data_IF_076285340741
#
_entry.id   IF_076285340741
#
_cell.length_a   1.000
_cell.length_b   1.000
_cell.length_c   1.000
_cell.angle_alpha   90.00
_cell.angle_beta   90.00
_cell.angle_gamma   90.00
#
_symmetry.space_group_name_H-M   'P 1'
#
loop_
_entity.id
_entity.type
_entity.pdbx_description
1 polymer ?
#
# COMPACT_ATOMS: atom_id res chain seq x y z
N UNK A 1 -20.14 4.07 17.39
CA UNK A 1 -19.06 4.04 17.42
C UNK A 1 -18.25 5.25 18.44
N UNK A 2 -17.62 4.96 18.99
CA UNK A 2 -16.28 6.21 19.56
C UNK A 2 -15.26 6.45 19.21
N UNK A 3 -15.00 7.16 18.29
CA UNK A 3 -13.87 8.20 17.73
C UNK A 3 -13.39 8.97 18.20
N UNK A 4 -12.48 8.39 18.82
CA UNK A 4 -10.85 9.80 19.30
C UNK A 4 -10.48 10.01 17.34
N UNK A 5 -10.06 11.45 18.31
CA UNK A 5 -9.72 12.04 16.30
C UNK A 5 -8.31 12.86 16.93
N UNK A 6 -7.51 12.50 16.55
CA UNK A 6 -6.07 13.27 16.68
C UNK A 6 -5.82 14.23 15.43
N UNK A 7 -5.14 15.04 15.31
CA UNK A 7 -5.00 15.70 14.16
C UNK A 7 -3.18 14.86 13.41
N UNK A 8 -2.50 15.20 11.92
CA UNK A 8 -1.39 15.23 11.68
C UNK A 8 -0.21 15.12 12.68
N UNK A 9 -0.02 16.45 13.47
CA UNK A 9 0.57 17.19 13.82
C UNK A 9 0.92 16.52 14.96
N UNK A 10 -0.53 16.14 15.81
CA UNK A 10 -0.26 15.71 17.19
C UNK A 10 0.02 14.08 17.17
N UNK A 11 -0.31 13.27 15.82
CA UNK A 11 0.10 12.15 15.33
C UNK A 11 1.75 12.07 15.54
N UNK A 12 2.24 12.96 14.57
CA UNK A 12 3.60 13.24 14.91
C UNK A 12 4.57 13.19 16.38
N UNK A 13 3.87 14.12 17.10
CA UNK A 13 4.44 14.09 17.93
C UNK A 13 4.09 13.31 19.39
N UNK A 14 3.81 11.68 18.54
CA UNK A 14 3.86 11.05 19.77
C UNK A 14 2.05 10.99 20.40
N UNK A 15 1.82 10.91 20.04
CA UNK A 15 0.04 10.67 20.75
C UNK A 15 -0.31 9.53 20.70
N UNK A 16 -0.10 9.50 22.17
CA UNK A 16 -0.68 8.02 22.59
C UNK A 16 -2.41 7.69 22.55
N UNK A 17 -3.20 7.10 22.21
CA UNK A 17 -5.06 6.61 22.42
C UNK A 17 -4.84 6.57 23.91
N UNK A 18 -6.20 7.00 24.67
CA UNK A 18 -6.65 6.29 25.41
C UNK A 18 -6.48 4.73 25.78
N UNK A 19 -6.28 4.55 27.02
CA UNK A 19 -6.29 2.66 27.49
C UNK A 19 -7.47 2.34 27.68
N UNK A 20 -8.84 3.13 27.27
CA UNK A 20 -10.29 2.45 27.66
C UNK A 20 -10.61 2.00 26.10
N UNK A 21 -9.64 0.87 25.74
CA UNK A 21 -10.19 0.47 24.43
C UNK A 21 -9.53 -1.12 24.45
N UNK A 22 -8.75 -1.51 25.17
CA UNK A 22 -8.18 -2.78 25.23
C UNK A 22 -8.99 -4.43 25.44
N UNK A 23 -10.27 -3.80 25.76
CA UNK A 23 -11.25 -4.57 26.01
C UNK A 23 -12.18 -4.78 25.03
N UNK A 24 -12.27 -4.03 24.12
CA UNK A 24 -13.08 -4.15 22.76
C UNK A 24 -12.05 -3.81 21.43
N UNK A 25 -13.15 -4.56 20.22
CA UNK A 25 -12.42 -4.27 18.97
C UNK A 25 -12.17 -2.83 18.66
N UNK A 26 -11.04 -2.85 18.08
CA UNK A 26 -10.38 -1.34 17.68
C UNK A 26 -10.09 -1.13 16.33
N UNK A 27 -10.08 -0.53 15.51
CA UNK A 27 -9.60 0.14 14.68
C UNK A 27 -8.61 1.28 14.58
N UNK A 28 -7.68 0.87 14.53
CA UNK A 28 -6.26 2.47 14.47
C UNK A 28 -6.16 2.73 12.60
N UNK A 29 -6.41 3.96 12.40
CA UNK A 29 -6.06 4.41 11.13
C UNK A 29 -5.45 5.89 11.74
N UNK A 30 -4.42 5.52 10.64
CA UNK A 30 -3.79 7.39 10.41
C UNK A 30 -2.11 6.82 9.79
N UNK A 31 -1.44 7.89 10.24
CA UNK A 31 0.39 7.83 9.43
C UNK A 31 0.47 6.22 9.59
N UNK A 32 1.39 5.66 9.19
CA UNK A 32 2.46 4.74 9.22
C UNK A 32 3.03 5.04 10.74
N UNK A 33 4.26 5.82 11.16
CA UNK A 33 4.36 6.00 12.11
C UNK A 33 3.17 6.18 13.55
N UNK A 34 2.41 6.27 13.61
CA UNK A 34 0.80 6.54 14.71
C UNK A 34 0.57 5.05 14.31
N UNK A 35 0.20 4.08 13.58
CA UNK A 35 -0.03 2.77 13.57
C UNK A 35 0.79 1.83 14.30
N UNK A 36 2.01 1.83 13.75
CA UNK A 36 3.18 1.12 14.47
C UNK A 36 3.65 1.29 15.62
N UNK A 37 3.58 2.13 16.02
CA UNK A 37 3.67 2.38 17.52
C UNK A 37 2.31 2.06 18.40
N UNK A 38 1.06 1.95 17.78
CA UNK A 38 -0.11 1.82 18.87
C UNK A 38 -0.91 0.58 18.44
N UNK A 39 0.10 -0.37 17.33
CA UNK A 39 -0.86 -1.32 16.76
C UNK A 39 -0.74 -2.70 17.82
N UNK A 40 0.42 -2.43 18.10
CA UNK A 40 -0.03 -3.88 19.82
C UNK A 40 -0.59 -3.68 21.01
N UNK A 41 -1.07 -2.17 21.46
CA UNK A 41 -1.77 -1.86 22.63
C UNK A 41 -3.23 -2.38 22.28
N UNK A 42 -3.98 -2.49 20.70
CA UNK A 42 -5.24 -2.90 20.55
C UNK A 42 -5.38 -4.43 19.73
N UNK A 43 -6.29 -4.83 19.60
CA UNK A 43 -6.71 -5.93 18.65
C UNK A 43 -8.49 -5.44 18.28
N UNK A 44 -8.35 -5.77 16.94
CA UNK A 44 -7.40 -6.07 15.69
C UNK A 44 -6.35 -5.03 15.74
N UNK A 45 -6.51 -3.96 15.63
CA UNK A 45 -5.38 -2.47 16.19
C UNK A 45 -5.27 -1.89 14.80
N UNK A 46 -4.49 -2.71 13.72
CA UNK A 46 -4.74 -2.50 12.54
C UNK A 46 -4.27 -3.33 11.60
N UNK A 47 -4.76 -2.88 10.19
CA UNK A 47 -4.92 -4.17 9.28
C UNK A 47 -3.95 -3.62 8.13
N UNK A 48 -3.09 -5.11 7.55
CA UNK A 48 -2.55 -5.61 6.48
C UNK A 48 -0.67 -4.51 6.67
N UNK A 49 -0.43 -4.04 8.17
CA UNK A 49 0.39 -3.04 8.31
C UNK A 49 2.20 -3.89 7.79
N UNK A 50 1.89 -5.32 8.05
CA UNK A 50 2.84 -6.35 8.23
C UNK A 50 3.28 -6.80 6.71
N UNK A 51 1.90 -7.24 5.96
CA UNK A 51 1.69 -8.37 5.27
C UNK A 51 1.78 -7.47 3.48
N UNK A 52 2.10 -6.24 3.40
CA UNK A 52 1.82 -5.45 2.42
C UNK A 52 3.81 -5.28 1.50
N UNK A 53 4.30 -6.14 2.32
CA UNK A 53 5.60 -5.96 1.52
C UNK A 53 5.83 -6.56 0.08
N UNK A 54 6.39 -6.41 -1.06
CA UNK A 54 6.37 -6.84 -2.30
C UNK A 54 6.44 -7.82 -2.26
N UNK A 55 7.57 -8.61 -1.32
CA UNK A 55 7.91 -10.13 -1.80
C UNK A 55 7.09 -10.84 -1.51
N UNK A 56 6.09 -10.22 -0.25
CA UNK A 56 5.28 -10.74 0.37
C UNK A 56 3.77 -11.58 -0.94
N UNK A 57 3.69 -10.58 -1.27
CA UNK A 57 2.20 -10.25 -2.22
C UNK A 57 2.74 -11.03 -3.40
N UNK A 58 3.44 -10.28 -3.86
CA UNK A 58 4.43 -10.94 -5.48
C UNK A 58 4.25 -12.64 -5.31
N UNK A 59 4.91 -13.42 -3.98
CA UNK A 59 5.03 -14.80 -4.15
C UNK A 59 3.45 -15.59 -3.98
N UNK A 60 2.46 -14.54 -3.77
CA UNK A 60 1.30 -15.12 -3.58
C UNK A 60 0.47 -15.23 -4.60
N UNK A 61 0.43 -14.06 -5.28
CA UNK A 61 -0.67 -14.09 -6.38
C UNK A 61 0.20 -13.72 -7.63
N UNK A 62 -0.50 -14.52 -9.17
CA UNK A 62 0.07 -14.66 -10.17
C UNK A 62 0.92 -13.15 -10.43
N UNK A 63 1.87 -13.71 -11.52
CA UNK A 63 2.87 -12.51 -11.32
C UNK A 63 2.43 -11.65 -12.83
N UNK A 64 1.81 -11.87 -13.53
CA UNK A 64 1.14 -11.71 -14.70
C UNK A 64 -0.31 -10.81 -14.30
N UNK A 65 -0.70 -10.87 -13.34
CA UNK A 65 -1.16 -9.66 -12.47
C UNK A 65 -1.03 -8.18 -12.20
N UNK A 66 0.37 -8.04 -12.20
CA UNK A 66 1.27 -6.92 -11.78
C UNK A 66 1.43 -6.32 -12.37
N UNK A 67 1.28 -4.67 -13.05
CA UNK A 67 1.98 -4.06 -13.74
C UNK A 67 2.84 -4.07 -13.86
N UNK A 68 3.97 -4.40 -12.88
CA UNK A 68 5.61 -4.18 -12.04
C UNK A 68 5.88 -6.09 -12.30
N UNK A 69 5.55 -7.04 -12.92
CA UNK A 69 5.31 -8.51 -12.69
C UNK A 69 7.06 -8.71 -13.51
N UNK A 70 7.75 -7.85 -14.23
CA UNK A 70 9.12 -7.72 -14.53
C UNK A 70 10.50 -7.32 -13.04
N UNK A 71 9.80 -6.85 -12.28
CA UNK A 71 10.56 -6.60 -11.18
C UNK A 71 11.29 -7.62 -10.37
N UNK A 72 12.44 -6.87 -9.91
CA UNK A 72 13.39 -7.82 -9.04
C UNK A 72 13.56 -7.33 -7.80
N UNK A 73 13.60 -8.17 -6.59
CA UNK A 73 14.10 -7.42 -5.41
C UNK A 73 15.68 -7.45 -5.28
N UNK A 74 16.60 -5.99 -4.75
CA UNK A 74 17.75 -6.26 -4.97
C UNK A 74 17.95 -5.06 -3.40
N UNK A 75 19.37 -5.09 -2.94
CA UNK A 75 19.90 -4.48 -1.97
C UNK A 75 19.81 -2.43 -2.42
N UNK A 76 19.44 -1.63 -2.00
CA UNK A 76 20.50 -0.16 -2.60
C UNK A 76 21.46 -0.09 -2.66
N UNK A 77 22.31 -0.94 -2.13
CA UNK A 77 23.89 -0.76 -2.45
C UNK A 77 24.03 -1.65 -3.74
N UNK A 78 23.30 -2.53 -4.21
CA UNK A 78 23.63 -2.89 -5.88
C UNK A 78 22.65 -1.96 -6.81
N UNK A 79 21.74 -1.21 -6.30
CA UNK A 79 21.20 -0.24 -7.23
C UNK A 79 21.92 1.05 -7.36
N UNK A 80 22.83 1.22 -6.66
CA UNK A 80 23.82 2.01 -6.64
C UNK A 80 25.01 1.67 -7.42
N UNK A 81 25.39 0.56 -7.19
CA UNK A 81 26.94 0.02 -8.00
C UNK A 81 26.34 -0.69 -9.07
N UNK A 82 25.26 -0.81 -9.55
CA UNK A 82 25.09 -1.93 -10.78
C UNK A 82 23.99 -0.85 -11.59
N UNK A 83 23.58 0.07 -11.40
CA UNK A 83 22.12 1.12 -12.02
C UNK A 83 22.33 0.66 -13.51
N UNK A 84 23.86 0.65 -14.29
CA UNK A 84 23.54 0.03 -15.67
C UNK A 84 23.16 -1.37 -15.61
N UNK A 85 23.91 -1.71 -15.37
CA UNK A 85 23.98 -3.34 -15.57
C UNK A 85 22.22 -3.87 -15.37
N UNK A 86 21.78 -3.47 -14.43
CA UNK A 86 20.28 -3.23 -13.84
C UNK A 86 19.24 -2.73 -15.39
N UNK A 87 19.59 -1.67 -15.92
CA UNK A 87 18.95 -1.27 -16.88
C UNK A 87 19.12 -2.50 -18.33
N UNK A 88 20.27 -2.90 -18.21
CA UNK A 88 20.70 -4.08 -19.32
C UNK A 88 20.19 -5.24 -19.24
N UNK A 89 19.94 -5.61 -18.18
CA UNK A 89 19.41 -6.71 -17.78
C UNK A 89 17.73 -6.85 -17.85
N UNK A 90 17.28 -5.68 -17.60
CA UNK A 90 15.74 -5.39 -17.44
C UNK A 90 15.46 -4.67 -18.78
N UNK A 91 16.31 -4.69 -19.86
CA UNK A 91 16.44 -4.36 -21.57
C UNK A 91 15.69 -2.85 -21.53
N UNK A 92 15.72 -1.79 -20.21
CA UNK A 92 14.84 -0.53 -20.14
C UNK A 92 15.94 0.12 -19.24
N UNK A 93 15.89 1.66 -20.24
CA UNK A 93 16.50 3.04 -20.00
C UNK A 93 16.01 3.44 -18.25
N UNK A 94 14.99 3.67 -18.24
CA UNK A 94 14.00 4.11 -17.12
C UNK A 94 13.93 2.90 -16.50
N UNK A 95 14.12 2.89 -14.67
CA UNK A 95 13.61 1.86 -14.22
C UNK A 95 12.79 2.67 -12.79
N UNK A 96 11.59 1.81 -12.40
CA UNK A 96 11.02 2.18 -11.20
C UNK A 96 11.76 1.70 -10.29
N UNK A 97 11.74 2.22 -9.24
CA UNK A 97 12.16 2.22 -8.07
C UNK A 97 11.33 2.54 -6.66
N UNK A 98 10.80 1.44 -5.76
CA UNK A 98 10.12 1.63 -4.71
C UNK A 98 10.68 0.78 -3.43
N UNK A 99 10.25 0.84 -2.31
CA UNK A 99 10.93 -0.08 -0.91
C UNK A 99 9.97 -1.19 -1.40
N UNK A 100 11.00 -2.38 -0.73
CA UNK A 100 10.02 -3.67 -0.60
C UNK A 100 9.16 -3.85 0.17
N UNK A 101 9.63 -2.99 1.65
CA UNK A 101 8.67 -2.72 2.69
C UNK A 101 7.85 -2.24 2.48
N UNK A 102 6.72 -2.49 3.11
CA UNK A 102 4.90 -2.10 2.97
C UNK A 102 4.91 -0.89 3.85
N UNK A 103 6.15 -0.59 5.30
CA UNK A 103 5.97 0.90 6.12
C UNK A 103 6.57 1.97 4.97
N UNK A 104 7.15 1.92 3.46
CA UNK A 104 7.25 2.53 2.50
C UNK A 104 7.73 3.82 3.42
N UNK A 105 9.42 3.60 3.56
CA UNK A 105 10.38 4.70 3.66
C UNK A 105 10.62 5.70 3.03
N UNK A 106 10.00 5.57 1.51
CA UNK A 106 9.65 6.77 0.66
C UNK A 106 8.43 5.95 -0.77
N UNK A 107 8.22 7.07 -1.14
CA UNK A 107 7.26 6.57 -2.57
C UNK A 107 7.73 6.52 -3.83
N UNK A 108 7.46 5.37 -4.39
CA UNK A 108 8.11 4.87 -5.54
C UNK A 108 8.23 5.98 -6.74
N UNK A 109 9.46 5.68 -7.47
CA UNK A 109 9.52 6.86 -8.17
C UNK A 109 10.56 6.13 -9.62
N UNK A 110 10.64 7.12 -10.62
CA UNK A 110 11.57 6.64 -12.23
C UNK A 110 12.94 7.19 -12.08
N UNK A 111 13.38 6.26 -12.13
CA UNK A 111 15.39 6.90 -12.66
C UNK A 111 15.59 6.47 -13.80
N UNK A 112 16.38 7.26 -14.09
CA UNK A 112 17.24 6.87 -15.55
C UNK A 112 18.84 7.76 -15.54
N UNK A 113 20.11 7.45 -16.61
CA UNK A 113 21.26 8.37 -16.41
C UNK A 113 20.99 9.56 -15.89
N UNK A 114 19.74 10.33 -16.16
CA UNK A 114 19.80 12.06 -16.04
C UNK A 114 19.35 12.15 -14.87
N UNK A 115 18.97 11.72 -13.97
CA UNK A 115 18.55 11.90 -12.54
C UNK A 115 19.08 10.89 -11.57
N UNK A 116 20.10 9.87 -11.92
CA UNK A 116 20.20 8.97 -10.91
C UNK A 116 20.95 9.24 -9.77
N UNK A 117 22.27 10.05 -9.97
CA UNK A 117 22.78 10.96 -9.01
C UNK A 117 22.09 11.65 -7.97
N UNK A 118 20.86 12.23 -8.48
CA UNK A 118 20.24 13.43 -7.12
C UNK A 118 19.69 12.50 -6.50
N UNK A 119 18.72 11.07 -7.03
CA UNK A 119 17.59 10.33 -6.34
C UNK A 119 18.50 9.82 -5.41
N UNK A 120 19.59 8.86 -5.64
CA UNK A 120 20.62 8.40 -4.72
C UNK A 120 20.72 9.19 -3.62
N UNK A 121 21.44 10.45 -3.68
CA UNK A 121 21.30 11.94 -2.82
C UNK A 121 20.08 11.81 -2.03
N UNK A 122 19.03 11.67 -2.59
CA UNK A 122 17.66 11.75 -1.91
C UNK A 122 17.54 10.52 -1.17
N UNK A 123 17.18 9.88 -1.60
CA UNK A 123 17.31 8.02 -0.27
C UNK A 123 18.49 7.98 0.68
N UNK A 124 19.34 8.35 0.18
CA UNK A 124 20.89 8.78 1.51
C UNK A 124 20.35 9.19 1.93
N UNK A 125 19.87 10.98 2.04
CA UNK A 125 19.80 12.06 3.07
C UNK A 125 18.54 12.61 3.39
N UNK A 126 17.85 11.79 2.36
CA UNK A 126 16.26 12.53 3.16
C UNK A 126 15.51 11.31 3.55
N UNK A 127 15.58 10.33 3.19
CA UNK A 127 14.76 8.88 3.39
C UNK A 127 15.91 8.23 4.13
N UNK A 128 16.68 8.24 4.25
CA UNK A 128 18.09 7.37 5.19
C UNK A 128 17.70 6.26 5.18
N UNK A 129 18.35 5.65 3.75
CA UNK A 129 18.09 4.75 3.09
C UNK A 129 19.28 4.09 3.09
N UNK A 130 19.35 2.56 3.87
CA UNK A 130 20.91 1.96 3.90
C UNK A 130 21.52 1.25 2.52
N UNK A 131 22.55 0.93 2.74
CA UNK A 131 22.85 -0.14 1.69
C UNK A 131 22.30 -1.24 1.58
N UNK A 132 22.16 -2.01 2.47
CA UNK A 132 21.54 -2.98 2.95
C UNK A 132 19.64 -3.03 2.26
N UNK A 133 18.96 -2.02 2.69
CA UNK A 133 17.86 -1.94 2.52
C UNK A 133 16.98 -2.65 1.35
N UNK A 134 16.21 -3.81 1.23
CA UNK A 134 15.65 -3.74 0.01
C UNK A 134 14.29 -2.96 -0.56
N UNK A 135 15.05 -3.11 -1.97
CA UNK A 135 14.51 -2.22 -2.99
C UNK A 135 13.55 -3.50 -3.80
N UNK A 136 12.74 -2.66 -4.67
CA UNK A 136 11.80 -3.14 -5.75
C UNK A 136 11.67 -2.59 -7.06
N UNK A 137 12.96 -2.83 -7.53
CA UNK A 137 13.29 -2.28 -9.25
C UNK A 137 12.70 -3.45 -10.25
N UNK A 138 11.78 -2.63 -11.11
CA UNK A 138 11.45 -2.92 -12.22
C UNK A 138 11.37 -1.77 -13.41
N UNK A 139 11.09 -2.18 -14.58
CA UNK A 139 11.10 -1.35 -15.82
C UNK A 139 9.73 -0.30 -15.59
N UNK A 140 10.54 0.82 -16.05
CA UNK A 140 9.45 2.08 -15.58
C UNK A 140 8.32 1.43 -16.65
N UNK A 141 6.85 2.15 -16.57
CA UNK A 141 5.55 1.62 -17.54
C UNK A 141 5.22 2.67 -17.17
N UNK A 142 4.88 3.81 -18.54
CA UNK A 142 3.75 5.04 -18.68
C UNK A 142 2.21 4.53 -18.03
N UNK A 143 1.81 4.29 -17.25
CA UNK A 143 0.16 4.27 -17.05
C UNK A 143 -0.56 5.42 -16.68
N UNK A 144 -1.92 5.01 -16.92
CA UNK A 144 -2.74 5.82 -17.17
C UNK A 144 -3.42 6.40 -15.69
N UNK A 145 -4.82 6.47 -15.61
CA UNK A 145 -5.59 6.23 -14.00
C UNK A 145 -5.21 5.17 -13.59
N UNK A 146 -5.16 5.38 -12.32
CA UNK A 146 -5.19 4.42 -11.02
C UNK A 146 -6.32 4.22 -10.38
N UNK A 147 -7.10 3.11 -9.69
CA UNK A 147 -8.02 2.92 -9.15
C UNK A 147 -7.82 2.49 -7.66
N UNK A 148 -8.76 3.01 -6.76
CA UNK A 148 -7.94 2.19 -5.49
C UNK A 148 -8.81 1.74 -4.82
N UNK A 149 -9.33 0.67 -4.85
CA UNK A 149 -10.14 -0.39 -4.40
C UNK A 149 -10.12 -0.65 -2.16
N UNK A 150 -10.92 -0.62 -1.88
CA UNK A 150 -10.70 -1.30 -0.71
C UNK A 150 -11.76 -2.73 -0.43
N UNK A 151 -10.80 -3.33 -0.06
CA UNK A 151 -11.25 -4.79 0.43
C UNK A 151 -11.48 -5.40 1.55
N UNK A 152 -12.67 -5.80 2.19
CA UNK A 152 -12.95 -6.03 3.41
C UNK A 152 -13.43 -7.55 3.59
N UNK A 153 -12.82 -8.32 4.39
CA UNK A 153 -13.56 -9.52 3.96
C UNK A 153 -14.07 -10.48 2.78
N UNK A 154 -12.62 -10.17 2.46
CA UNK A 154 -12.49 -10.67 0.74
C UNK A 154 -13.62 -10.22 -0.07
N UNK A 155 -14.35 -8.82 -0.06
CA UNK A 155 -15.11 -8.29 -0.56
C UNK A 155 -14.67 -6.92 -0.84
N UNK A 156 -14.85 -6.00 -2.13
CA UNK A 156 -14.96 -4.93 -2.62
C UNK A 156 -16.08 -4.35 -2.33
N UNK A 157 -15.50 -3.27 -1.05
CA UNK A 157 -16.56 -2.68 -0.34
C UNK A 157 -16.68 -1.05 -0.53
N UNK A 158 -15.65 -0.33 -1.30
CA UNK A 158 -15.33 0.71 -2.28
C UNK A 158 -14.47 1.17 -2.66
N UNK A 159 -14.83 1.85 -3.75
CA UNK A 159 -13.27 2.22 -4.65
C UNK A 159 -13.58 3.77 -5.38
N UNK A 160 -12.56 4.13 -5.51
CA UNK A 160 -12.04 5.71 -6.26
C UNK A 160 -11.21 5.34 -7.43
N UNK A 161 -11.55 6.20 -8.39
CA UNK A 161 -9.85 7.33 -9.07
C UNK A 161 -8.88 7.53 -8.04
N UNK A 162 -8.03 7.80 -8.29
CA UNK A 162 -7.24 8.66 -7.76
C UNK A 162 -6.18 9.17 -8.35
N UNK A 163 -5.81 11.06 -8.33
CA UNK A 163 -4.70 11.40 -8.90
C UNK A 163 -3.89 12.16 -8.01
N UNK A 164 -2.67 11.96 -8.12
CA UNK A 164 -1.55 12.52 -6.85
C UNK A 164 -1.73 14.15 -7.37
N UNK A 165 -1.57 14.25 -8.89
CA UNK A 165 -1.60 15.66 -9.09
C UNK A 165 -2.63 16.59 -8.75
N UNK A 166 -4.25 16.42 -8.65
CA UNK A 166 -5.11 17.14 -8.34
C UNK A 166 -6.20 16.60 -7.88
N UNK A 167 -6.24 16.50 -6.61
CA UNK A 167 -7.47 15.88 -5.13
C UNK A 167 -8.71 16.48 -5.49
N UNK A 168 -8.35 17.81 -6.41
CA UNK A 168 -9.86 18.25 -6.86
C UNK A 168 -10.78 17.62 -8.39
N UNK A 169 -9.84 16.87 -8.51
CA UNK A 169 -10.31 16.44 -9.57
C UNK A 169 -10.55 14.65 -9.54
N UNK A 170 -10.92 14.22 -8.62
CA UNK A 170 -11.59 12.81 -8.29
C UNK A 170 -12.81 12.92 -8.04
N UNK A 171 -12.98 11.65 -8.82
CA UNK A 171 -14.57 11.61 -8.99
C UNK A 171 -15.76 10.57 -8.70
N UNK A 172 -14.71 9.58 -7.32
CA UNK A 172 -15.33 8.72 -7.22
C UNK A 172 -15.94 7.58 -8.69
N UNK A 173 -15.08 7.70 -9.65
CA UNK A 173 -15.43 6.38 -10.59
C UNK A 173 -14.23 6.01 -10.77
N UNK A 174 -14.66 4.36 -11.33
CA UNK A 174 -13.70 3.73 -11.64
C UNK A 174 -13.89 3.03 -12.78
N UNK A 175 -12.71 2.27 -13.81
CA UNK A 175 -12.80 1.40 -14.59
C UNK A 175 -13.78 0.36 -14.85
N UNK A 176 -14.88 -0.30 -14.91
CA UNK A 176 -15.22 -1.57 -15.27
C UNK A 176 -14.26 -2.95 -15.61
N UNK A 177 -13.36 -2.77 -16.26
CA UNK A 177 -12.18 -3.84 -16.58
C UNK A 177 -11.42 -3.68 -14.89
N UNK A 178 -10.81 -2.82 -14.75
CA UNK A 178 -10.51 -2.90 -12.81
C UNK A 178 -11.29 -3.36 -11.72
N UNK A 179 -12.59 -2.77 -12.15
CA UNK A 179 -13.59 -3.20 -10.75
C UNK A 179 -13.62 -4.92 -11.12
N UNK A 180 -13.36 -5.65 -12.49
CA UNK A 180 -13.27 -7.10 -12.49
C UNK A 180 -12.33 -7.71 -11.96
N UNK A 181 -10.96 -7.33 -11.85
CA UNK A 181 -9.94 -7.17 -11.37
C UNK A 181 -9.64 -7.07 -9.50
N UNK A 182 -10.18 -6.46 -9.49
CA UNK A 182 -10.16 -6.32 -7.62
C UNK A 182 -11.54 -6.97 -7.16
N UNK A 183 -12.31 -7.36 -7.80
CA UNK A 183 -13.44 -8.68 -8.12
C UNK A 183 -12.24 -9.94 -7.78
N UNK A 184 -11.38 -10.31 -8.34
CA UNK A 184 -10.57 -10.99 -8.51
C UNK A 184 -9.96 -11.21 -7.75
N UNK A 185 -8.82 -10.54 -7.10
CA UNK A 185 -8.12 -9.85 -5.90
C UNK A 185 -8.72 -10.58 -4.65
N UNK A 186 -9.85 -9.77 -4.61
CA UNK A 186 -10.82 -9.88 -3.32
C UNK A 186 -11.36 -11.51 -3.13
N UNK A 187 -11.79 -12.29 -4.30
CA UNK A 187 -12.19 -13.59 -4.15
C UNK A 187 -10.71 -14.30 -4.12
N UNK A 188 -9.81 -13.88 -3.95
CA UNK A 188 -8.40 -14.71 -4.13
C UNK A 188 -8.16 -15.38 -3.05
N UNK A 189 -7.71 -16.88 -3.11
CA UNK A 189 -7.48 -17.62 -1.54
C UNK A 189 -6.35 -17.09 -1.08
N UNK A 190 -5.41 -15.99 -1.16
CA UNK A 190 -4.39 -15.35 -0.41
C UNK A 190 -5.26 -13.79 0.09
N UNK A 191 -4.93 -13.53 1.29
CA UNK A 191 -5.47 -11.91 1.70
C UNK A 191 -4.13 -11.57 2.28
N UNK A 192 -3.96 -10.19 2.46
CA UNK A 192 -2.83 -9.52 3.35
C UNK A 192 -3.15 -9.71 4.60
N UNK A 193 -4.60 -9.30 4.47
CA UNK A 193 -5.32 -8.96 5.76
C UNK A 193 -6.67 -9.26 6.12
N UNK A 194 -7.81 -9.29 7.26
CA UNK A 194 -8.76 -9.11 6.67
C UNK A 194 -9.19 -7.49 5.50
N UNK A 195 -8.81 -6.97 6.23
CA UNK A 195 -9.14 -5.65 5.48
C UNK A 195 -7.76 -4.43 4.90
N UNK A 196 -7.93 -4.64 4.06
CA UNK A 196 -6.45 -4.08 3.07
C UNK A 196 -7.14 -3.16 1.80
N UNK A 197 -6.21 -2.54 1.18
CA UNK A 197 -6.36 -1.69 -0.31
C UNK A 197 -5.22 -2.40 -1.19
N UNK A 198 -6.26 -2.54 -2.49
CA UNK A 198 -5.44 -2.49 -3.73
C UNK A 198 -5.23 -1.36 -4.81
N UNK A 199 -4.73 -1.48 -5.65
CA UNK A 199 -4.72 -0.24 -6.54
C UNK A 199 -4.29 -0.94 -8.18
N UNK A 200 -5.63 -0.65 -8.56
CA UNK A 200 -5.55 -0.98 -10.29
C UNK A 200 -5.20 -0.08 -11.40
N UNK A 201 -4.93 -0.32 -12.33
CA UNK A 201 -4.63 0.47 -13.59
C UNK A 201 -4.64 -0.26 -14.64
N UNK A 202 -4.93 0.07 -15.67
CA UNK A 202 -5.02 0.07 -17.15
C UNK A 202 -3.36 -0.01 -17.71
N UNK A 203 -3.00 -0.99 -18.11
CA UNK A 203 -1.96 -0.84 -18.98
C UNK A 203 -2.39 -1.84 -20.20
N UNK A 204 -2.15 -1.44 -21.47
CA UNK A 204 -2.47 -1.89 -22.66
C UNK A 204 -3.70 -2.59 -22.80
N UNK A 205 -4.58 -1.94 -22.38
CA UNK A 205 -5.76 -2.46 -22.14
C UNK A 205 -6.03 -3.83 -21.39
N UNK A 206 -4.94 -3.90 -20.16
CA UNK A 206 -5.31 -4.99 -19.52
C UNK A 206 -5.56 -4.74 -18.48
N UNK A 207 -6.20 -4.87 -17.65
CA UNK A 207 -6.04 -4.40 -15.62
C UNK A 207 -4.68 -5.14 -15.33
N UNK A 208 -3.71 -4.27 -14.52
CA UNK A 208 -2.67 -4.88 -13.66
C UNK A 208 -2.67 -4.11 -12.81
N UNK A 209 -2.44 -5.09 -11.14
CA UNK A 209 -2.14 -4.56 -10.02
C UNK A 209 -1.26 -3.37 -10.05
N UNK A 210 -0.91 -2.56 -9.11
CA UNK A 210 0.01 -1.74 -8.61
C UNK A 210 0.45 -1.86 -7.68
N UNK A 211 -0.16 -2.03 -6.52
CA UNK A 211 0.50 -2.45 -5.54
C UNK A 211 -1.20 -2.78 -4.14
N UNK A 212 -0.71 -3.48 -3.24
CA UNK A 212 -1.49 -3.63 -2.47
C UNK A 212 -0.70 -2.59 -1.08
N UNK A 213 -1.73 -2.20 -0.06
CA UNK A 213 -1.25 -1.67 0.77
C UNK A 213 -2.25 -1.77 1.98
N UNK A 214 -1.76 -0.86 3.14
CA UNK A 214 -2.39 -1.11 4.56
C UNK A 214 -3.69 -0.60 4.61
N UNK A 215 -4.81 -0.95 5.14
CA UNK A 215 -6.14 0.16 5.38
C UNK A 215 -5.80 0.76 6.44
N UNK A 216 -5.18 0.54 7.33
CA UNK A 216 -4.91 1.20 8.61
C UNK A 216 -4.11 2.70 7.84
N UNK A 217 -3.33 2.49 7.18
CA UNK A 217 -2.46 3.70 6.21
C UNK A 217 -2.65 4.48 5.21
N UNK A 218 -4.17 3.33 4.22
CA UNK A 218 -3.98 4.34 2.79
C UNK A 218 -5.19 5.52 3.29
N UNK A 219 -4.85 6.09 1.93
CA UNK A 219 -6.07 7.16 2.22
C UNK A 219 -7.27 6.78 1.33
N UNK A 220 -8.49 7.15 1.22
CA UNK A 220 -9.53 6.67 0.60
C UNK A 220 -10.48 7.35 -0.50
N UNK A 221 -9.58 8.66 -1.01
CA UNK A 221 -9.67 9.62 -1.96
C UNK A 221 -11.60 9.69 -1.63
N UNK A 222 -12.20 9.56 -2.69
CA UNK A 222 -13.60 9.51 -2.97
C UNK A 222 -14.61 8.61 -2.95
N UNK A 223 -13.50 7.34 -2.07
CA UNK A 223 -14.44 6.33 -1.63
C UNK A 223 -15.70 6.63 -0.43
N UNK A 224 -17.00 5.47 -0.89
CA UNK A 224 -17.46 6.35 0.38
C UNK A 224 -17.34 5.71 1.85
N UNK A 225 -17.30 6.25 2.66
CA UNK A 225 -16.41 6.33 3.90
C UNK A 225 -17.93 5.24 4.49
N UNK A 226 -19.12 5.93 4.79
CA UNK A 226 -19.91 4.42 5.32
C UNK A 226 -19.70 3.79 5.38
N UNK A 227 -19.84 3.21 4.18
CA UNK A 227 -19.47 1.51 3.62
C UNK A 227 -18.18 1.18 3.79
N UNK A 228 -16.77 2.16 3.99
CA UNK A 228 -15.72 1.59 4.58
C UNK A 228 -15.92 1.16 6.08
N UNK A 229 -16.43 2.20 7.18
CA UNK A 229 -16.54 1.93 8.47
C UNK A 229 -17.34 1.08 8.62
N UNK A 230 -18.40 0.70 8.19
CA UNK A 230 -19.06 -0.13 8.55
C UNK A 230 -18.65 -1.62 8.43
N UNK A 231 -18.31 -1.82 7.43
CA UNK A 231 -17.68 -3.02 6.96
C UNK A 231 -16.43 -3.13 7.85
N UNK A 232 -15.40 -2.37 7.79
CA UNK A 232 -14.35 -2.25 8.96
C UNK A 232 -14.75 -2.90 10.15
N UNK A 233 -15.78 -2.08 10.83
CA UNK A 233 -16.32 -2.60 11.99
C UNK A 233 -16.79 -3.67 11.99
N UNK A 234 -17.15 -4.18 10.90
CA UNK A 234 -17.47 -6.02 11.19
C UNK A 234 -16.79 -6.77 11.56
N UNK A 235 -15.75 -5.94 10.43
CA UNK A 235 -13.98 -7.05 10.37
C UNK A 235 -13.26 -7.02 11.57
N UNK A 236 -13.20 -5.92 12.73
CA UNK A 236 -12.79 -5.56 13.62
C UNK A 236 -13.55 -6.21 14.40
N UNK A 237 -14.63 -6.26 15.12
CA UNK A 237 -15.39 -7.10 15.66
C UNK A 237 -15.13 -8.71 15.29
N UNK A 238 -15.30 -9.51 13.78
CA UNK A 238 -14.89 -10.71 13.55
C UNK A 238 -13.55 -11.58 14.36
N UNK A 239 -12.39 -10.34 13.82
CA UNK A 239 -11.17 -11.02 14.55
C UNK A 239 -10.99 -10.56 15.79
N UNK A 240 -11.60 -9.90 16.63
CA UNK A 240 -11.95 -9.49 18.32
C UNK A 240 -12.40 -10.77 19.36
N UNK A 241 -13.77 -11.25 18.46
CA UNK A 241 -14.48 -12.38 18.91
C UNK A 241 -13.61 -13.52 18.56
N UNK A 242 -12.69 -13.80 16.90
CA UNK A 242 -12.10 -15.07 17.02
C UNK A 242 -10.55 -15.11 17.90
N UNK A 243 -10.05 -13.92 18.22
CA UNK A 243 -8.63 -13.56 19.05
C UNK A 243 -9.22 -14.37 20.71
N UNK A 244 -10.29 -13.77 20.96
CA UNK A 244 -10.57 -13.64 22.34
C UNK A 244 -11.76 -15.07 22.72
N UNK A 245 -11.50 -16.04 21.73
CA UNK A 245 -12.99 -17.38 21.66
C UNK A 245 -14.18 -17.14 22.49
N UNK A 246 -14.83 -15.84 21.73
CA UNK A 246 -16.15 -15.40 22.14
C UNK A 246 -17.15 -14.75 21.55
#
# INVERSE_FOLDING_TARGET
>A
YDVDICDFIESLKRYTPPNDYEDRPVILYGSIPFVRRNHHRYCPGAFGLAETSVSKYMSQVPSDWFLNGDGVLITYGMLKDRFRKLQDMLGAKRLFVRPESGFKPFTGFVIDDDNFAIECLTLEQVCHVQPDDMLFVATAKDIGEEYRYVIIDGQVVASSDYNWNDFDDIKGITDPVCDAMAKLVAGHGWQPDIAYTVDVTLYRGEPKIVEYNSFSCSGFYGCNLRDIVYHASLAAEKVFRETFDI
#
